data_IF_779991295488
#
_entry.id   IF_779991295488
#
_cell.length_a   1.000
_cell.length_b   1.000
_cell.length_c   1.000
_cell.angle_alpha   90.00
_cell.angle_beta   90.00
_cell.angle_gamma   90.00
#
_symmetry.space_group_name_H-M   'P 1'
#
loop_
_entity.id
_entity.type
_entity.pdbx_description
1 polymer ?
#
# COMPACT_ATOMS: atom_id res chain seq x y z
N UNK A 1 24.74 -35.47 26.02
CA UNK A 1 24.23 -36.56 25.87
C UNK A 1 22.62 -36.14 25.21
N UNK A 2 22.24 -36.69 24.31
CA UNK A 2 21.02 -37.06 23.79
C UNK A 2 19.83 -36.26 23.52
N UNK A 3 19.86 -35.90 22.54
CA UNK A 3 18.95 -36.36 20.85
C UNK A 3 17.00 -36.36 21.38
N UNK A 4 16.74 -36.26 20.82
CA UNK A 4 15.89 -36.21 19.24
C UNK A 4 14.75 -35.16 18.97
N UNK A 5 15.28 -34.83 18.00
CA UNK A 5 14.49 -35.20 16.53
C UNK A 5 12.39 -35.76 16.67
N UNK A 6 12.13 -34.71 16.10
CA UNK A 6 11.23 -35.45 14.96
C UNK A 6 9.96 -33.97 14.66
N UNK A 7 10.26 -33.72 13.58
CA UNK A 7 10.10 -34.11 11.93
C UNK A 7 8.49 -34.34 12.14
N UNK A 8 7.62 -33.51 11.46
CA UNK A 8 6.34 -34.16 10.74
C UNK A 8 5.88 -32.99 9.95
N UNK A 9 6.36 -33.76 8.72
CA UNK A 9 5.86 -33.28 7.29
C UNK A 9 4.24 -33.75 7.49
N UNK A 10 3.49 -32.76 7.21
CA UNK A 10 2.00 -33.42 6.17
C UNK A 10 2.08 -33.66 4.88
N UNK A 11 1.83 -34.85 4.24
CA UNK A 11 2.09 -35.89 3.26
C UNK A 11 0.68 -34.91 2.42
N UNK A 12 1.57 -35.43 0.84
CA UNK A 12 0.95 -35.22 -0.22
C UNK A 12 -0.62 -35.86 -0.43
N UNK A 13 -1.59 -35.17 -0.60
CA UNK A 13 -2.28 -36.23 -1.19
C UNK A 13 -2.98 -35.08 -1.88
N UNK A 14 -2.42 -36.50 -3.31
CA UNK A 14 -2.36 -35.76 -4.70
C UNK A 14 -4.11 -36.84 -5.12
N UNK A 15 -4.89 -36.58 -5.24
CA UNK A 15 -6.57 -37.30 -5.95
C UNK A 15 -7.03 -36.31 -6.44
N UNK A 16 -6.74 -36.34 -7.93
CA UNK A 16 -8.04 -35.89 -9.02
C UNK A 16 -7.35 -36.02 -10.38
N UNK A 17 -6.95 -37.39 -10.49
CA UNK A 17 -7.01 -38.02 -12.23
C UNK A 17 -8.55 -37.99 -12.24
N UNK A 18 -8.40 -37.39 -13.92
CA UNK A 18 -9.55 -38.04 -14.83
C UNK A 18 -10.55 -37.14 -15.33
N UNK A 19 -10.46 -36.05 -15.94
CA UNK A 19 -11.53 -35.75 -17.00
C UNK A 19 -11.01 -35.82 -18.45
N UNK A 20 -10.63 -36.11 -19.07
CA UNK A 20 -10.55 -36.19 -20.55
C UNK A 20 -12.20 -35.44 -20.72
N UNK A 21 -12.36 -34.54 -22.19
CA UNK A 21 -13.03 -34.22 -22.59
C UNK A 21 -12.79 -32.84 -23.50
N UNK A 22 -12.42 -33.59 -24.64
CA UNK A 22 -12.20 -32.40 -25.95
C UNK A 22 -13.32 -31.40 -26.22
N UNK A 23 -12.84 -30.32 -26.55
CA UNK A 23 -13.42 -29.35 -28.11
C UNK A 23 -12.83 -27.65 -27.52
N UNK A 24 -12.58 -27.55 -28.73
CA UNK A 24 -12.94 -25.95 -29.01
C UNK A 24 -11.20 -25.03 -28.67
N UNK A 25 -10.63 -25.29 -29.43
CA UNK A 25 -10.03 -23.85 -29.90
C UNK A 25 -10.42 -22.95 -30.47
N UNK A 26 -10.42 -21.61 -29.30
CA UNK A 26 -10.43 -20.40 -29.45
C UNK A 26 -9.54 -19.86 -29.05
N UNK A 27 -8.51 -19.54 -29.57
CA UNK A 27 -7.20 -18.60 -29.62
C UNK A 27 -8.23 -17.31 -29.28
N UNK A 28 -8.87 -16.62 -28.20
CA UNK A 28 -8.76 -15.28 -28.34
C UNK A 28 -7.66 -14.28 -27.62
N UNK A 29 -6.75 -14.14 -28.79
CA UNK A 29 -5.57 -13.39 -28.23
C UNK A 29 -6.49 -11.68 -28.02
N UNK A 30 -6.74 -12.13 -26.55
CA UNK A 30 -6.69 -10.90 -25.88
C UNK A 30 -5.72 -10.20 -25.42
N UNK A 31 -5.50 -8.79 -26.77
CA UNK A 31 -4.44 -7.44 -26.48
C UNK A 31 -4.64 -6.92 -25.17
N UNK A 32 -4.07 -8.08 -23.93
CA UNK A 32 -4.35 -6.64 -22.56
C UNK A 32 -4.10 -5.72 -22.98
N UNK A 33 -4.55 -4.42 -23.58
CA UNK A 33 -3.56 -3.42 -23.24
C UNK A 33 -3.57 -3.09 -21.31
N UNK A 34 -2.64 -3.60 -20.69
CA UNK A 34 -1.95 -3.23 -20.01
C UNK A 34 -1.98 -2.08 -19.85
N UNK A 35 -2.87 -1.23 -19.14
CA UNK A 35 -2.37 0.49 -19.05
C UNK A 35 -1.92 0.94 -18.00
N UNK A 36 -0.51 0.95 -17.88
CA UNK A 36 0.00 0.97 -17.05
C UNK A 36 0.03 2.31 -16.29
N UNK A 37 -0.90 2.65 -15.26
CA UNK A 37 -1.81 3.62 -14.39
C UNK A 37 -0.33 4.95 -14.34
N UNK A 38 0.20 5.73 -14.83
CA UNK A 38 0.87 6.67 -14.43
C UNK A 38 1.11 6.56 -12.92
N UNK A 39 3.09 6.74 -12.97
CA UNK A 39 3.25 6.87 -11.34
C UNK A 39 2.56 8.10 -10.28
N UNK A 40 2.75 9.06 -10.83
CA UNK A 40 1.40 9.98 -9.92
C UNK A 40 0.17 9.33 -9.67
N UNK A 41 -0.22 8.55 -10.66
CA UNK A 41 -1.92 8.42 -10.17
C UNK A 41 -1.86 7.21 -8.90
N UNK A 42 -1.00 6.78 -9.12
CA UNK A 42 -0.54 5.79 -8.26
C UNK A 42 -0.12 6.00 -7.23
N UNK A 43 0.74 7.29 -6.61
CA UNK A 43 1.38 7.90 -5.11
C UNK A 43 0.13 8.49 -4.99
N UNK A 44 -0.58 9.80 -5.40
CA UNK A 44 -2.11 10.16 -5.63
C UNK A 44 -3.16 9.09 -4.90
N UNK A 45 -3.15 7.52 -5.00
CA UNK A 45 -4.18 6.45 -4.71
C UNK A 45 -3.69 6.31 -3.77
N UNK A 46 -1.71 5.97 -3.41
CA UNK A 46 -1.49 5.24 -2.40
C UNK A 46 -1.37 6.13 -0.93
N UNK A 47 -1.95 7.61 -1.12
CA UNK A 47 -1.80 8.97 -0.10
C UNK A 47 -3.07 8.88 0.01
N UNK A 48 -4.22 8.17 -0.67
CA UNK A 48 -5.40 8.56 0.00
C UNK A 48 -5.81 7.34 0.39
N UNK A 49 -5.11 6.12 -0.10
CA UNK A 49 -5.61 4.73 0.77
C UNK A 49 -4.99 5.08 2.29
N UNK A 50 -4.01 5.62 2.27
CA UNK A 50 -3.09 5.87 3.41
C UNK A 50 -3.89 6.56 5.04
N UNK A 51 -4.71 7.86 3.78
CA UNK A 51 -5.73 8.77 4.24
C UNK A 51 -7.04 8.33 5.07
N UNK A 52 -7.27 7.11 4.13
CA UNK A 52 -8.96 6.16 4.70
C UNK A 52 -8.03 5.52 5.67
N UNK A 53 -7.21 4.38 5.49
CA UNK A 53 -6.38 3.61 6.63
C UNK A 53 -6.49 4.60 7.88
N UNK A 54 -5.90 5.36 8.10
CA UNK A 54 -5.58 6.27 9.23
C UNK A 54 -6.71 6.62 9.65
N UNK A 55 -7.92 7.04 9.26
CA UNK A 55 -9.44 7.75 9.91
C UNK A 55 -10.17 6.15 10.20
N UNK A 56 -10.15 4.99 9.19
CA UNK A 56 -10.30 4.05 10.18
C UNK A 56 -9.22 3.20 11.47
N UNK A 57 -8.31 3.52 11.22
CA UNK A 57 -7.78 3.33 12.26
C UNK A 57 -7.86 3.92 13.84
N UNK A 58 -8.54 5.45 13.52
CA UNK A 58 -8.75 6.26 14.78
C UNK A 58 -9.98 5.66 15.07
N UNK A 59 -11.43 5.58 14.34
CA UNK A 59 -12.67 5.17 14.50
C UNK A 59 -12.32 3.76 15.36
N UNK A 60 -11.34 2.65 14.44
CA UNK A 60 -11.53 1.03 15.84
C UNK A 60 -10.58 1.81 17.00
N UNK A 61 -9.65 2.43 17.07
CA UNK A 61 -8.63 2.65 18.54
C UNK A 61 -9.87 3.14 19.17
N UNK A 62 -10.61 4.07 18.77
CA UNK A 62 -11.93 5.30 19.49
C UNK A 62 -12.69 4.09 20.43
N UNK A 63 -13.09 2.90 19.86
CA UNK A 63 -13.69 1.75 19.83
C UNK A 63 -13.87 0.89 20.60
N UNK A 64 -12.12 0.35 20.43
CA UNK A 64 -11.76 -0.62 21.80
C UNK A 64 -11.18 -0.62 22.80
N UNK A 65 -10.92 1.47 22.63
CA UNK A 65 -10.61 1.77 24.19
C UNK A 65 -11.77 2.16 25.09
N UNK A 66 -12.96 2.27 24.81
CA UNK A 66 -14.53 2.30 24.78
C UNK A 66 -14.83 0.79 25.63
N UNK A 67 -14.45 -0.09 24.86
CA UNK A 67 -14.48 -1.37 24.99
C UNK A 67 -13.71 -1.51 26.06
N UNK A 68 -12.55 -1.25 26.04
CA UNK A 68 -11.08 -1.91 27.14
C UNK A 68 -11.71 -1.14 28.40
N UNK A 69 -12.00 0.20 28.25
CA UNK A 69 -12.18 1.20 29.78
C UNK A 69 -13.18 0.63 30.18
N UNK A 70 -14.14 0.15 29.83
CA UNK A 70 -15.78 -0.55 29.88
C UNK A 70 -15.55 -2.15 30.94
N UNK A 71 -14.32 -2.72 30.92
CA UNK A 71 -13.91 -3.78 31.13
C UNK A 71 -13.07 -3.42 32.37
N UNK A 72 -12.34 -2.62 32.57
CA UNK A 72 -12.01 -1.93 33.60
C UNK A 72 -12.78 -1.28 34.83
N UNK A 73 -14.36 -1.23 34.55
CA UNK A 73 -15.11 -0.85 35.56
C UNK A 73 -15.48 -1.78 36.69
N UNK A 74 -15.22 -3.44 36.26
CA UNK A 74 -15.19 -4.76 37.32
C UNK A 74 -13.98 -4.67 38.33
N UNK A 75 -12.92 -4.20 38.37
CA UNK A 75 -11.37 -3.22 38.87
C UNK A 75 -11.78 -2.81 39.65
N UNK A 76 -10.91 -2.70 41.30
CA UNK A 76 -10.83 -1.46 41.64
C UNK A 76 -9.55 -1.01 42.16
N UNK A 77 -9.62 -0.17 43.07
CA UNK A 77 -8.66 0.57 43.29
C UNK A 77 -7.41 0.85 42.27
N UNK A 78 -6.16 0.71 42.72
CA UNK A 78 -5.16 0.74 41.98
C UNK A 78 -5.24 -0.46 40.69
N UNK A 79 -5.83 -1.39 40.47
CA UNK A 79 -5.90 -1.79 39.52
C UNK A 79 -6.86 -1.59 38.58
N UNK A 80 -8.15 -0.93 38.44
CA UNK A 80 -8.34 -0.13 37.76
C UNK A 80 -7.88 0.87 36.80
N UNK A 81 -6.76 1.71 37.96
CA UNK A 81 -6.62 2.77 37.23
C UNK A 81 -5.24 2.16 36.44
N UNK A 82 -4.50 1.07 36.65
CA UNK A 82 -3.32 0.02 36.00
C UNK A 82 -4.44 0.00 34.32
N UNK A 83 -5.50 -0.91 34.56
CA UNK A 83 -6.34 -1.25 33.28
C UNK A 83 -6.90 0.12 32.04
N UNK A 84 -7.05 1.17 33.40
CA UNK A 84 -7.29 2.36 32.21
C UNK A 84 -6.18 3.15 31.74
N UNK A 85 -4.82 2.97 32.49
CA UNK A 85 -3.58 3.28 31.93
C UNK A 85 -3.43 2.82 30.81
N UNK A 86 -3.36 1.03 30.76
CA UNK A 86 -2.74 0.48 29.81
C UNK A 86 -3.57 0.78 28.30
N UNK A 87 -5.42 0.57 28.26
CA UNK A 87 -6.34 1.13 27.56
C UNK A 87 -5.67 2.07 26.84
N UNK A 88 -5.57 3.09 27.38
CA UNK A 88 -5.12 4.40 26.85
C UNK A 88 -3.68 4.29 26.37
N UNK A 89 -2.71 3.34 26.48
CA UNK A 89 -1.45 2.85 25.90
C UNK A 89 -1.65 2.55 24.98
N UNK A 90 -2.51 1.37 25.23
CA UNK A 90 -2.63 0.75 23.58
C UNK A 90 -3.51 1.75 22.29
N UNK A 91 -4.35 2.53 22.93
CA UNK A 91 -4.82 3.49 21.68
C UNK A 91 -4.39 4.42 21.69
N UNK A 92 -2.88 5.23 22.75
CA UNK A 92 -2.11 5.69 21.73
C UNK A 92 -1.11 5.43 20.61
N UNK A 93 -0.52 3.82 21.24
CA UNK A 93 0.33 3.43 19.90
C UNK A 93 -0.35 2.97 18.72
N UNK A 94 -1.43 2.87 18.86
CA UNK A 94 -1.85 2.31 17.76
C UNK A 94 -2.78 3.62 16.70
N UNK A 95 -2.71 4.99 17.26
CA UNK A 95 -3.14 6.22 16.62
C UNK A 95 -1.42 6.43 16.19
N UNK A 96 -0.16 6.75 17.16
CA UNK A 96 1.39 6.97 16.58
C UNK A 96 1.43 6.16 15.14
N UNK A 97 1.18 4.71 15.06
CA UNK A 97 1.34 4.00 14.45
C UNK A 97 0.52 4.62 12.99
N UNK A 98 -0.37 4.61 12.98
CA UNK A 98 -1.36 5.41 12.04
C UNK A 98 -0.82 6.46 11.36
N UNK A 99 -0.45 7.39 12.21
CA UNK A 99 -0.02 8.69 12.16
C UNK A 99 1.61 8.37 11.15
N UNK A 100 2.42 7.38 11.85
CA UNK A 100 3.66 7.73 10.97
C UNK A 100 3.60 6.86 9.41
N UNK A 101 2.45 6.04 9.53
CA UNK A 101 2.18 5.09 8.10
C UNK A 101 1.51 6.00 6.84
N UNK A 102 1.04 7.24 7.18
CA UNK A 102 -0.41 8.33 6.79
C UNK A 102 1.18 9.02 6.32
N UNK A 103 2.30 9.61 7.10
CA UNK A 103 3.71 10.69 7.08
C UNK A 103 4.10 9.61 6.04
N UNK A 104 4.65 8.64 5.94
CA UNK A 104 5.29 8.00 5.32
C UNK A 104 4.80 7.87 3.78
N UNK A 105 3.74 7.33 3.94
CA UNK A 105 2.77 7.38 2.34
C UNK A 105 2.85 9.14 1.99
N UNK A 106 2.92 10.18 2.35
CA UNK A 106 2.81 11.25 2.08
C UNK A 106 4.16 11.69 1.70
N UNK A 107 4.94 11.28 2.45
CA UNK A 107 7.02 11.91 1.72
C UNK A 107 7.25 11.21 0.84
N UNK A 108 6.68 9.78 0.12
CA UNK A 108 7.46 8.85 -0.55
C UNK A 108 6.14 9.31 -1.65
N UNK A 109 5.53 10.13 -1.62
CA UNK A 109 4.58 10.87 -2.96
C UNK A 109 4.88 11.96 -3.07
N UNK A 110 5.45 12.86 -2.33
CA UNK A 110 6.28 14.03 -2.38
C UNK A 110 7.70 13.65 -3.14
N UNK A 111 8.30 12.92 -2.32
CA UNK A 111 9.51 12.57 -3.43
C UNK A 111 9.21 11.77 -4.83
N UNK A 112 8.08 11.11 -5.12
CA UNK A 112 7.76 10.77 -6.14
C UNK A 112 7.48 12.11 -7.56
N UNK A 113 6.79 12.76 -7.12
CA UNK A 113 6.69 14.37 -7.35
C UNK A 113 7.78 15.23 -8.00
N UNK A 114 8.72 14.94 -7.13
CA UNK A 114 9.85 15.80 -7.52
C UNK A 114 11.08 15.28 -8.14
N UNK A 115 10.95 13.87 -8.04
CA UNK A 115 12.02 12.83 -9.10
C UNK A 115 11.09 13.04 -10.65
N UNK A 116 9.91 13.24 -10.63
CA UNK A 116 9.32 13.42 -11.92
C UNK A 116 9.68 14.72 -12.55
N UNK A 117 9.75 16.08 -12.13
CA UNK A 117 10.04 17.35 -12.22
C UNK A 117 11.08 17.63 -12.60
N UNK A 118 12.14 16.92 -11.82
CA UNK A 118 13.55 16.61 -12.37
C UNK A 118 13.65 15.96 -13.72
N UNK A 119 13.11 14.54 -13.96
CA UNK A 119 13.52 13.91 -15.00
C UNK A 119 12.11 14.79 -15.92
N UNK A 120 11.34 15.63 -15.74
CA UNK A 120 11.11 16.28 -17.18
C UNK A 120 11.84 17.73 -17.55
N UNK A 121 12.67 18.24 -16.22
CA UNK A 121 13.39 19.35 -16.48
C UNK A 121 14.37 18.57 -17.75
N UNK A 122 15.53 17.82 -17.56
CA UNK A 122 16.14 16.88 -18.22
C UNK A 122 15.77 16.51 -19.70
N UNK A 123 14.69 15.74 -19.69
CA UNK A 123 13.74 15.49 -20.91
C UNK A 123 13.71 17.10 -21.79
N UNK A 124 13.28 17.78 -20.84
CA UNK A 124 12.79 19.26 -21.84
C UNK A 124 14.60 20.19 -22.33
N UNK A 125 15.44 20.13 -21.80
CA UNK A 125 16.67 20.19 -21.76
C UNK A 125 16.93 19.69 -23.08
N UNK A 126 17.00 18.17 -22.98
CA UNK A 126 16.92 17.69 -24.12
C UNK A 126 16.62 18.21 -26.01
N UNK A 127 15.41 18.09 -25.41
CA UNK A 127 15.02 18.79 -26.83
C UNK A 127 15.29 19.91 -27.12
N UNK A 128 15.66 20.75 -26.49
CA UNK A 128 16.58 22.41 -26.62
C UNK A 128 17.78 22.15 -27.57
N UNK A 129 18.35 20.92 -27.88
CA UNK A 129 19.06 20.74 -28.66
C UNK A 129 18.68 20.42 -30.69
N UNK A 130 17.33 20.08 -30.44
CA UNK A 130 15.96 20.09 -31.78
C UNK A 130 16.54 21.62 -32.23
N UNK A 131 15.71 21.59 -33.41
CA UNK A 131 14.85 23.02 -33.99
C UNK A 131 13.86 22.05 -34.76
N UNK A 132 12.96 23.64 -34.95
CA UNK A 132 11.50 23.38 -35.79
C UNK A 132 10.85 22.67 -35.34
N UNK A 133 9.87 21.84 -35.73
CA UNK A 133 8.27 20.95 -35.64
C UNK A 133 8.92 19.98 -34.17
N UNK A 134 10.64 19.52 -34.85
CA UNK A 134 11.34 18.09 -33.55
C UNK A 134 11.01 18.97 -32.29
N UNK A 135 11.72 20.27 -32.14
CA UNK A 135 11.76 20.54 -30.79
C UNK A 135 10.38 20.53 -30.29
N UNK A 136 9.31 21.54 -30.83
CA UNK A 136 8.20 21.44 -29.95
C UNK A 136 7.23 19.97 -30.20
N UNK A 137 7.75 18.77 -31.07
CA UNK A 137 6.70 17.51 -30.58
C UNK A 137 7.65 16.96 -29.48
N UNK A 138 8.77 16.51 -29.54
CA UNK A 138 9.51 16.47 -28.41
C UNK A 138 9.06 17.06 -26.72
N UNK A 139 9.04 18.54 -27.00
CA UNK A 139 8.66 18.79 -25.43
C UNK A 139 7.32 18.73 -25.65
N UNK A 140 6.13 18.42 -25.71
CA UNK A 140 5.10 17.75 -26.53
C UNK A 140 5.15 16.23 -25.56
N UNK A 141 5.75 15.45 -26.00
CA UNK A 141 5.88 14.29 -25.46
C UNK A 141 7.05 13.92 -23.91
N UNK A 142 7.76 14.98 -23.94
CA UNK A 142 7.76 15.24 -22.53
C UNK A 142 7.31 15.45 -21.44
N UNK A 143 6.48 16.32 -21.73
CA UNK A 143 5.04 16.96 -20.91
C UNK A 143 4.27 15.87 -20.73
N UNK A 144 4.12 15.05 -21.56
CA UNK A 144 2.67 14.09 -21.75
C UNK A 144 3.23 12.65 -20.95
N UNK A 145 4.79 12.38 -20.44
CA UNK A 145 5.56 11.35 -20.19
C UNK A 145 5.83 11.76 -18.74
N UNK A 146 6.02 13.34 -18.06
CA UNK A 146 6.63 13.55 -16.65
C UNK A 146 5.29 14.60 -16.01
N UNK A 147 4.67 15.10 -16.59
CA UNK A 147 3.68 15.78 -16.00
C UNK A 147 2.47 15.66 -16.02
N UNK A 148 2.06 14.49 -16.06
CA UNK A 148 0.45 13.66 -15.80
C UNK A 148 -0.11 13.78 -14.60
#
# INVERSE_FOLDING_TARGET
MHTHDSFLQPTTGSIWRDRLLTAGAAIVIGMTLSATAPADETSRANKRAADLKYDQTVRQANADYKVARAKCNHLGGNDKDVCIKEAKAAKTTSLSNAKATKKNAGTNAEAHADSREARYEVAKEKCESMSGDAKNVCKKEAEARYRQ
#
